data_IF_627013842667
#
_entry.id   IF_627013842667
#
_cell.length_a   1.000
_cell.length_b   1.000
_cell.length_c   1.000
_cell.angle_alpha   90.00
_cell.angle_beta   90.00
_cell.angle_gamma   90.00
#
_symmetry.space_group_name_H-M   'P 1'
#
loop_
_entity.id
_entity.type
_entity.pdbx_description
1 polymer ?
#
# COMPACT_ATOMS: atom_id res chain seq x y z
N UNK A 1 10.43 -45.51 31.04
CA UNK A 1 9.12 -44.39 30.83
C UNK A 1 9.70 -43.21 29.95
N UNK A 2 9.93 -43.30 28.47
CA UNK A 2 10.69 -42.14 27.58
C UNK A 2 9.63 -40.71 27.97
N UNK A 3 10.30 -39.22 28.10
CA UNK A 3 9.97 -38.04 28.00
C UNK A 3 10.04 -37.76 26.50
N UNK A 4 8.82 -36.99 26.63
CA UNK A 4 8.21 -36.07 25.11
C UNK A 4 7.45 -35.21 25.92
N UNK A 5 8.15 -33.85 26.12
CA UNK A 5 7.80 -32.63 26.05
C UNK A 5 7.70 -32.52 24.32
N UNK A 6 6.70 -31.76 23.77
CA UNK A 6 6.53 -31.72 22.47
C UNK A 6 5.54 -29.85 22.49
N UNK A 7 6.47 -29.07 22.51
CA UNK A 7 6.69 -28.12 22.12
C UNK A 7 6.01 -27.76 20.62
N UNK A 8 4.37 -26.96 20.56
CA UNK A 8 4.11 -26.21 19.50
C UNK A 8 3.82 -24.92 20.11
N UNK A 9 4.88 -23.97 19.59
CA UNK A 9 5.45 -23.81 18.39
C UNK A 9 4.22 -22.67 18.12
N UNK A 10 4.76 -21.44 18.17
CA UNK A 10 4.26 -19.94 18.16
C UNK A 10 4.27 -20.08 16.43
N UNK A 11 2.73 -20.00 16.04
CA UNK A 11 3.00 -19.55 14.41
C UNK A 11 2.82 -17.92 14.78
N UNK A 12 3.67 -16.97 14.72
CA UNK A 12 4.35 -15.88 14.47
C UNK A 12 3.39 -15.70 13.35
N UNK A 13 2.56 -15.34 12.49
CA UNK A 13 2.62 -15.18 11.59
C UNK A 13 3.14 -13.32 11.13
N UNK A 14 3.93 -12.77 11.20
CA UNK A 14 4.25 -11.87 11.12
C UNK A 14 4.60 -11.33 9.47
N UNK A 15 2.98 -10.88 9.03
CA UNK A 15 3.28 -10.85 7.67
C UNK A 15 4.11 -9.41 7.25
N UNK A 16 5.17 -9.80 7.40
CA UNK A 16 5.86 -8.64 6.67
C UNK A 16 5.79 -8.37 4.92
N UNK A 17 5.42 -7.34 5.24
CA UNK A 17 4.79 -6.66 4.08
C UNK A 17 6.32 -6.67 3.18
N UNK A 18 6.66 -7.29 2.40
CA UNK A 18 7.90 -7.14 1.17
C UNK A 18 7.53 -6.00 0.70
N UNK A 19 7.62 -4.77 1.50
CA UNK A 19 8.43 -3.59 0.53
C UNK A 19 9.42 -3.70 -0.14
N UNK A 20 8.84 -4.29 -1.63
CA UNK A 20 10.17 -4.87 -2.67
C UNK A 20 10.88 -2.90 -2.68
N UNK A 21 12.04 -3.01 -1.80
CA UNK A 21 12.68 -1.79 -2.55
C UNK A 21 13.30 -2.13 -3.23
N UNK A 22 12.75 -2.11 -4.75
CA UNK A 22 13.48 -2.03 -5.71
C UNK A 22 12.32 -1.20 -7.25
N UNK A 23 11.37 -0.61 -6.72
CA UNK A 23 10.91 0.55 -7.30
C UNK A 23 11.56 1.71 -7.94
N UNK A 24 11.55 1.59 -9.04
CA UNK A 24 13.01 2.36 -9.91
C UNK A 24 13.00 3.81 -9.66
N UNK A 25 13.85 4.70 -9.21
CA UNK A 25 13.74 6.00 -9.28
C UNK A 25 12.70 7.06 -9.93
N UNK A 26 12.64 6.14 -11.14
CA UNK A 26 11.55 6.99 -12.05
C UNK A 26 10.06 6.84 -11.66
N UNK A 27 9.83 5.67 -10.80
CA UNK A 27 8.21 5.72 -10.23
C UNK A 27 8.10 6.13 -8.90
N UNK A 28 8.81 6.78 -8.31
CA UNK A 28 8.37 7.78 -7.26
C UNK A 28 8.52 8.88 -7.58
N UNK A 29 9.25 9.42 -8.78
CA UNK A 29 8.86 10.93 -9.33
C UNK A 29 7.28 10.92 -10.29
N UNK A 30 7.13 9.59 -10.89
CA UNK A 30 5.68 9.76 -11.39
C UNK A 30 4.17 9.75 -10.39
N UNK A 31 5.11 9.03 -9.36
CA UNK A 31 3.82 8.72 -8.51
C UNK A 31 3.26 10.13 -7.67
N UNK A 32 4.50 10.78 -7.48
CA UNK A 32 4.42 12.55 -6.50
C UNK A 32 3.99 13.64 -7.12
N UNK A 33 4.10 13.21 -8.80
CA UNK A 33 3.32 14.05 -9.79
C UNK A 33 1.63 13.99 -10.14
N UNK A 34 1.85 12.86 -9.49
CA UNK A 34 -0.06 11.88 -9.71
C UNK A 34 -0.39 12.05 -8.24
N UNK A 35 0.26 12.28 -7.09
CA UNK A 35 -0.44 12.65 -5.90
C UNK A 35 -0.57 14.07 -5.89
N UNK A 36 0.39 14.80 -6.21
CA UNK A 36 0.26 16.38 -6.59
C UNK A 36 -1.38 16.65 -7.38
N UNK A 37 -1.79 15.93 -8.29
CA UNK A 37 -3.02 16.36 -8.91
C UNK A 37 -4.00 15.93 -8.06
N UNK A 38 -4.10 14.65 -7.23
CA UNK A 38 -4.94 14.21 -6.90
C UNK A 38 -5.26 15.45 -5.61
N UNK A 39 -4.09 15.73 -4.97
CA UNK A 39 -4.15 16.53 -3.85
C UNK A 39 -4.93 17.87 -4.15
N UNK A 40 -4.30 18.12 -5.64
CA UNK A 40 -4.80 19.94 -6.44
C UNK A 40 -6.41 19.35 -6.87
N UNK A 41 -6.72 18.60 -6.85
CA UNK A 41 -8.38 18.64 -7.08
C UNK A 41 -9.04 18.70 -5.96
N UNK A 42 -8.64 18.52 -4.73
CA UNK A 42 -9.10 18.76 -3.42
C UNK A 42 -8.63 17.48 -2.54
N UNK A 43 -8.41 15.95 -3.01
CA UNK A 43 -8.48 15.04 -2.23
C UNK A 43 -7.45 15.23 -1.29
N UNK A 44 -7.56 14.69 0.00
CA UNK A 44 -6.27 14.42 1.12
C UNK A 44 -5.42 13.83 0.30
N UNK A 45 -4.10 14.33 1.09
CA UNK A 45 -2.75 13.49 0.45
C UNK A 45 -2.74 12.23 1.35
N UNK A 46 -3.34 12.02 2.34
CA UNK A 46 -3.12 10.32 2.70
C UNK A 46 -4.14 10.27 1.85
N UNK A 47 -5.15 9.96 1.47
CA UNK A 47 -6.02 9.18 0.84
C UNK A 47 -6.03 8.83 -0.61
N UNK A 48 -5.21 9.81 -1.21
CA UNK A 48 -4.40 10.23 -2.54
C UNK A 48 -3.07 9.10 -2.53
N UNK A 49 -2.85 9.05 -1.68
CA UNK A 49 -1.45 7.83 -1.52
C UNK A 49 -1.89 6.67 -1.26
N UNK A 50 -3.34 6.45 -0.48
CA UNK A 50 -3.86 4.98 -0.58
C UNK A 50 -4.16 4.52 -1.63
N UNK A 51 -4.60 5.84 -2.17
CA UNK A 51 -5.49 5.22 -3.92
C UNK A 51 -4.70 4.97 -4.92
N UNK A 52 -3.76 5.74 -4.53
CA UNK A 52 -2.66 5.73 -5.82
C UNK A 52 -2.03 4.65 -5.91
N UNK A 53 -1.43 3.96 -4.66
CA UNK A 53 -0.87 3.17 -4.31
C UNK A 53 -1.64 1.77 -4.55
N UNK A 54 -2.99 1.45 -4.50
CA UNK A 54 -3.91 0.46 -4.54
C UNK A 54 -4.43 0.73 -6.20
N UNK A 55 -4.02 1.88 -7.03
CA UNK A 55 -4.13 1.90 -8.52
C UNK A 55 -2.76 1.54 -8.94
N UNK A 56 -1.90 1.17 -8.44
CA UNK A 56 -0.53 0.73 -9.27
C UNK A 56 -0.06 2.09 -9.97
N UNK A 57 -0.20 3.45 -9.45
CA UNK A 57 0.47 4.49 -9.66
C UNK A 57 -0.31 5.07 -10.79
N UNK A 58 -1.83 4.44 -11.32
CA UNK A 58 -2.65 4.98 -11.93
C UNK A 58 -3.63 6.28 -11.70
N UNK A 59 -3.44 7.76 -11.75
CA UNK A 59 -4.36 8.59 -10.81
C UNK A 59 -5.23 8.73 -11.98
N UNK A 60 -6.43 7.86 -12.50
CA UNK A 60 -7.67 7.47 -13.12
C UNK A 60 -8.27 7.03 -12.21
N UNK A 61 -7.63 5.45 -11.51
CA UNK A 61 -8.39 4.44 -10.75
C UNK A 61 -7.53 4.89 -9.56
N UNK A 62 -7.25 5.50 -9.62
CA UNK A 62 -6.84 6.21 -8.21
C UNK A 62 -8.20 7.35 -7.59
N UNK A 63 -8.93 7.67 -8.36
CA UNK A 63 -9.77 8.89 -8.64
C UNK A 63 -11.38 8.36 -7.97
N UNK A 64 -11.22 7.09 -9.14
CA UNK A 64 -12.62 6.02 -8.66
C UNK A 64 -12.44 5.59 -7.13
N UNK A 65 -11.32 4.77 -6.89
CA UNK A 65 -10.97 4.41 -5.21
C UNK A 65 -11.60 5.23 -4.60
N UNK A 66 -10.92 7.17 -4.35
CA UNK A 66 -10.87 7.64 -3.68
C UNK A 66 -13.01 8.17 -3.87
N UNK A 67 -13.10 8.09 -4.88
CA UNK A 67 -14.94 8.35 -5.35
C UNK A 67 -15.54 7.21 -4.35
N UNK A 68 -15.09 5.80 -4.90
CA UNK A 68 -15.71 4.83 -4.29
C UNK A 68 -16.09 5.18 -2.49
N UNK A 69 -14.62 5.36 -2.08
CA UNK A 69 -14.04 5.73 -0.30
C UNK A 69 -15.24 6.30 0.46
N UNK A 70 -15.79 7.28 -0.30
CA UNK A 70 -16.71 8.36 0.00
C UNK A 70 -18.07 8.02 -0.21
N UNK A 71 -18.63 7.13 -0.24
CA UNK A 71 -20.05 6.53 -0.78
C UNK A 71 -20.43 5.76 0.93
#
# INVERSE_FOLDING_TARGET
>A
MVATAHQKGRHTATNTVRADATVAAGEVDTFDEELKKLVGMGFERTQAEVALAAADGDPNVAIEILMNQQG
#
